data_IF_756177529710
#
_entry.id   IF_756177529710
#
_cell.length_a   1.000
_cell.length_b   1.000
_cell.length_c   1.000
_cell.angle_alpha   90.00
_cell.angle_beta   90.00
_cell.angle_gamma   90.00
#
_symmetry.space_group_name_H-M   'P 1'
#
loop_
_entity.id
_entity.type
_entity.pdbx_description
1 polymer ?
#
# COMPACT_ATOMS: atom_id res chain seq x y z
N UNK A 1 40.21 -11.58 -37.09
CA UNK A 1 39.41 -10.64 -37.03
C UNK A 1 38.11 -11.06 -36.13
N UNK A 2 37.43 -10.69 -35.12
CA UNK A 2 36.84 -11.23 -33.88
C UNK A 2 35.71 -10.26 -34.11
N UNK A 3 34.68 -10.43 -34.85
CA UNK A 3 33.34 -9.91 -34.22
C UNK A 3 32.84 -9.51 -33.05
N UNK A 4 33.03 -8.57 -32.41
CA UNK A 4 32.31 -8.38 -31.45
C UNK A 4 30.75 -7.91 -31.44
N UNK A 5 29.95 -8.77 -31.17
CA UNK A 5 28.70 -8.26 -31.08
C UNK A 5 28.34 -7.47 -29.51
N UNK A 6 27.63 -6.39 -30.46
CA UNK A 6 27.64 -5.41 -29.01
C UNK A 6 26.02 -6.06 -28.51
N UNK A 7 26.27 -6.42 -26.92
CA UNK A 7 24.94 -6.87 -26.67
C UNK A 7 23.84 -5.65 -26.53
N UNK A 8 22.99 -5.34 -27.03
CA UNK A 8 21.55 -4.49 -27.14
C UNK A 8 20.98 -4.64 -25.63
N UNK A 9 21.56 -3.89 -24.23
CA UNK A 9 21.34 -3.99 -23.37
C UNK A 9 19.92 -2.93 -23.38
N UNK A 10 19.03 -2.52 -24.23
CA UNK A 10 17.90 -1.72 -23.91
C UNK A 10 17.64 -1.32 -21.80
N UNK A 11 17.70 -0.92 -21.24
CA UNK A 11 17.80 -0.61 -20.15
C UNK A 11 16.49 -0.62 -19.85
N UNK A 12 15.79 -2.00 -19.05
CA UNK A 12 14.95 -2.07 -18.43
C UNK A 12 14.42 -0.61 -17.70
N UNK A 13 12.84 -0.24 -17.91
CA UNK A 13 12.88 0.90 -17.81
C UNK A 13 12.09 0.49 -15.99
N UNK A 14 13.55 0.81 -14.61
CA UNK A 14 13.05 1.00 -14.11
C UNK A 14 11.60 1.85 -13.52
N UNK A 15 10.49 1.09 -13.02
CA UNK A 15 9.37 1.45 -12.53
C UNK A 15 9.94 2.49 -11.31
N UNK A 16 10.51 3.66 -11.23
CA UNK A 16 10.81 4.50 -10.15
C UNK A 16 9.43 4.79 -9.15
N UNK A 17 8.79 4.06 -8.50
CA UNK A 17 8.16 3.97 -7.88
C UNK A 17 8.40 5.18 -6.41
N UNK A 18 7.35 6.87 -6.52
CA UNK A 18 7.76 7.52 -5.77
C UNK A 18 8.06 7.47 -4.06
N UNK A 19 7.92 5.86 -3.69
CA UNK A 19 7.98 5.49 -2.24
C UNK A 19 9.20 4.19 -2.87
N UNK A 20 9.84 4.45 -1.17
CA UNK A 20 11.42 3.35 -0.70
C UNK A 20 10.60 1.92 -0.16
N UNK A 21 10.72 0.91 -0.99
CA UNK A 21 9.77 0.13 -0.27
C UNK A 21 10.56 -0.66 0.65
N UNK A 22 11.86 -0.32 0.95
CA UNK A 22 12.52 -0.85 2.00
C UNK A 22 12.39 -2.35 2.28
N UNK A 23 11.64 -2.19 4.15
CA UNK A 23 11.37 -3.69 4.96
C UNK A 23 9.68 -3.46 4.39
N UNK A 24 9.20 -2.87 3.89
CA UNK A 24 7.74 -3.34 3.81
C UNK A 24 6.88 -4.15 2.29
N UNK A 25 6.35 -4.98 2.75
CA UNK A 25 5.62 -5.87 1.56
C UNK A 25 3.97 -5.23 1.19
N UNK A 26 3.66 -4.86 0.30
CA UNK A 26 2.73 -4.75 -0.04
C UNK A 26 1.11 -5.47 0.43
N UNK A 27 0.03 -4.80 0.25
CA UNK A 27 -1.01 -5.57 1.52
C UNK A 27 -2.39 -4.78 0.45
N UNK A 28 -3.55 -5.93 0.56
CA UNK A 28 -4.34 -5.83 -0.18
C UNK A 28 -5.42 -4.73 0.89
N UNK A 29 -6.35 -3.77 1.07
CA UNK A 29 -7.35 -3.41 1.42
C UNK A 29 -8.16 -4.68 2.32
N UNK A 30 -8.57 -5.61 1.49
CA UNK A 30 -9.48 -6.82 1.64
C UNK A 30 -8.35 -7.56 3.40
N UNK A 31 -7.07 -7.98 2.80
CA UNK A 31 -6.17 -8.74 3.76
C UNK A 31 -6.43 -7.63 5.19
N UNK A 32 -6.17 -6.68 4.79
CA UNK A 32 -6.26 -5.42 5.98
C UNK A 32 -7.85 -5.73 7.06
N UNK A 33 -8.99 -6.07 6.14
CA UNK A 33 -9.97 -6.03 6.71
C UNK A 33 -10.29 -7.21 7.65
N UNK A 34 -9.96 -8.80 6.85
CA UNK A 34 -10.52 -9.64 6.65
C UNK A 34 -9.57 -10.45 8.14
N UNK A 35 -7.98 -10.24 7.98
CA UNK A 35 -7.12 -11.04 8.73
C UNK A 35 -6.35 -10.04 9.85
N UNK A 36 -6.31 -8.75 9.84
CA UNK A 36 -6.22 -7.80 10.85
C UNK A 36 -6.68 -7.64 12.03
N UNK A 37 -6.18 -7.83 13.38
CA UNK A 37 -6.96 -8.01 14.39
C UNK A 37 -7.16 -6.40 14.88
N UNK A 38 -8.12 -6.11 15.31
CA UNK A 38 -8.61 -4.87 15.86
C UNK A 38 -8.47 -4.78 17.58
N UNK A 39 -7.42 -4.49 17.73
CA UNK A 39 -7.04 -3.77 19.27
C UNK A 39 -8.21 -3.35 19.81
N UNK A 40 -8.20 -3.85 21.41
CA UNK A 40 -9.73 -3.21 22.12
C UNK A 40 -8.64 -1.91 23.33
N UNK A 41 -9.62 -1.04 23.60
CA UNK A 41 -9.35 -0.27 24.68
C UNK A 41 -9.73 -0.86 26.23
N UNK A 42 -8.42 -1.00 26.61
CA UNK A 42 -8.14 -1.97 28.18
C UNK A 42 -8.93 -2.05 29.53
N UNK A 43 -10.32 -0.59 29.41
CA UNK A 43 -10.67 -0.09 30.10
C UNK A 43 -12.16 -1.06 29.75
N UNK A 44 -12.37 -0.94 29.06
CA UNK A 44 -13.93 -0.70 28.67
C UNK A 44 -13.96 -1.35 27.49
N UNK A 45 -13.09 -2.52 26.92
CA UNK A 45 -13.01 -3.38 25.88
C UNK A 45 -13.73 -2.84 24.63
N UNK A 46 -13.55 -1.74 24.29
CA UNK A 46 -14.04 -1.06 23.10
C UNK A 46 -13.46 -0.97 21.66
N UNK A 47 -13.73 -1.58 20.67
CA UNK A 47 -12.51 -1.45 19.77
C UNK A 47 -12.24 -0.32 19.34
N UNK A 48 -10.85 -0.27 18.75
CA UNK A 48 -10.49 0.97 18.46
C UNK A 48 -10.91 1.29 17.03
N UNK A 49 -10.32 2.77 16.33
CA UNK A 49 -10.61 2.60 14.76
C UNK A 49 -9.49 1.22 14.19
N UNK A 50 -10.16 0.23 13.27
CA UNK A 50 -8.60 -0.41 12.46
C UNK A 50 -8.30 0.48 11.19
N UNK A 51 -7.10 0.35 10.85
CA UNK A 51 -6.27 0.64 9.63
C UNK A 51 -7.54 1.09 8.42
N UNK A 52 -7.92 0.18 8.45
CA UNK A 52 -8.73 -0.54 6.98
C UNK A 52 -9.91 0.66 7.21
N UNK A 53 -10.47 0.78 8.37
CA UNK A 53 -11.37 1.83 8.75
C UNK A 53 -11.10 3.03 8.45
N UNK A 54 -9.82 3.70 8.82
CA UNK A 54 -9.28 4.90 8.34
C UNK A 54 -9.11 4.91 7.27
N UNK A 55 -8.09 3.90 6.49
CA UNK A 55 -8.25 4.23 5.28
C UNK A 55 -9.59 4.45 4.12
N UNK A 56 -10.88 3.84 4.70
CA UNK A 56 -11.73 3.74 3.39
C UNK A 56 -12.85 4.94 4.12
N UNK A 57 -12.16 5.91 5.49
CA UNK A 57 -13.06 7.23 5.71
C UNK A 57 -12.04 7.91 5.60
N UNK A 58 -11.07 7.92 4.86
CA UNK A 58 -10.02 9.07 4.40
C UNK A 58 -10.38 9.47 2.57
N UNK A 59 -10.83 7.29 2.05
CA UNK A 59 -11.43 7.76 0.32
C UNK A 59 -12.44 8.63 0.80
N UNK A 60 -13.53 7.74 1.47
CA UNK A 60 -15.11 8.47 1.26
C UNK A 60 -14.98 9.86 1.58
N UNK A 61 -14.27 10.62 2.69
CA UNK A 61 -13.88 11.82 2.60
C UNK A 61 -13.03 12.61 1.42
N UNK A 62 -12.03 12.01 1.11
CA UNK A 62 -11.59 12.75 -0.35
C UNK A 62 -12.85 12.86 -1.15
N UNK A 63 -13.64 11.47 -1.58
CA UNK A 63 -14.89 11.33 -2.79
C UNK A 63 -15.57 13.21 -2.26
N UNK A 64 -16.05 12.84 -0.93
CA UNK A 64 -16.84 14.02 -0.76
C UNK A 64 -16.15 15.31 -0.63
N UNK A 65 -15.00 16.08 -0.44
CA UNK A 65 -14.43 17.13 -1.02
C UNK A 65 -13.97 17.25 -2.11
N UNK A 66 -13.42 16.15 -3.13
CA UNK A 66 -12.55 16.92 -4.67
C UNK A 66 -13.30 15.67 -5.70
N UNK A 67 -14.15 15.29 -5.20
CA UNK A 67 -14.98 13.81 -5.92
C UNK A 67 -14.13 12.85 -6.35
N UNK A 68 -14.21 11.93 -6.92
CA UNK A 68 -13.16 10.94 -7.64
C UNK A 68 -12.42 10.53 -8.57
N UNK A 69 -11.69 12.05 -8.56
CA UNK A 69 -10.13 11.94 -9.31
C UNK A 69 -8.95 11.93 -8.41
N UNK A 70 -8.87 10.77 -7.91
CA UNK A 70 -7.67 10.28 -7.17
C UNK A 70 -7.23 8.94 -7.04
N UNK A 71 -5.65 8.76 -7.36
CA UNK A 71 -5.41 7.37 -7.31
C UNK A 71 -5.97 6.08 -6.20
N UNK A 72 -6.20 5.14 -5.94
CA UNK A 72 -6.41 4.55 -5.27
C UNK A 72 -4.88 4.04 -4.31
N UNK A 73 -4.79 4.11 -2.79
CA UNK A 73 -3.90 3.91 -2.19
C UNK A 73 -3.05 2.64 -2.34
N UNK A 74 -1.24 2.69 -2.55
CA UNK A 74 -0.59 1.39 -2.68
C UNK A 74 -0.72 1.69 -0.99
N UNK A 75 -1.15 0.26 -0.45
CA UNK A 75 -0.84 0.27 0.73
C UNK A 75 0.24 -1.21 1.15
N UNK A 76 0.78 -0.80 2.26
CA UNK A 76 2.25 -1.64 2.68
C UNK A 76 2.32 -1.74 3.76
N UNK A 77 3.10 -2.84 4.71
CA UNK A 77 3.36 -3.34 6.09
C UNK A 77 4.23 -3.64 5.81
N UNK A 78 5.24 -3.43 7.29
CA UNK A 78 6.62 -3.95 7.92
C UNK A 78 6.84 -5.64 8.03
N UNK A 79 5.05 -6.05 8.79
CA UNK A 79 5.46 -7.71 8.92
C UNK A 79 3.74 -7.27 9.01
N UNK A 80 3.28 -9.06 8.29
CA UNK A 80 2.03 -9.53 8.66
C UNK A 80 1.82 -9.43 10.28
N UNK A 81 0.64 -8.69 10.98
CA UNK A 81 -0.20 -9.18 11.95
C UNK A 81 -1.20 -10.44 12.38
#
# INVERSE_FOLDING_TARGET
MIEVQILNQQPALIDQKPFVEANTVPVSLQELTADHIIPVFTRNNQPLISQAQFIDLTRDMLTDLNGSSFSLPEIRVSHPI
#
